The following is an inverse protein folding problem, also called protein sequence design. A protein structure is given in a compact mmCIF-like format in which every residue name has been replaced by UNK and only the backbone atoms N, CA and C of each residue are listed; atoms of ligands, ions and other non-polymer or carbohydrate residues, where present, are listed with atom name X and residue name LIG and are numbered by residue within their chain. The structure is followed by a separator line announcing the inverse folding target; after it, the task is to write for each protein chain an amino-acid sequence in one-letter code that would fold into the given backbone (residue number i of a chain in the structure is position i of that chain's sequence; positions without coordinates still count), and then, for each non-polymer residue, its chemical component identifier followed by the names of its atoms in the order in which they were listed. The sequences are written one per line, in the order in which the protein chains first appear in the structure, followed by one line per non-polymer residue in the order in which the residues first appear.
data_IF_677020800463
#
_entry.id   IF_677020800463
#
_cell.length_a   1.000
_cell.length_b   1.000
_cell.length_c   1.000
_cell.angle_alpha   90.00
_cell.angle_beta   90.00
_cell.angle_gamma   90.00
#
_symmetry.space_group_name_H-M   'P 1'
#
loop_
_entity.id
_entity.type
_entity.pdbx_description
1 polymer ?
#
# COMPACT_ATOMS: atom_id res chain seq x y z
N UNK A 1 2.55 60.93 -16.64
CA UNK A 1 3.93 61.96 -16.88
C UNK A 1 3.05 63.02 -15.82
N UNK A 2 3.46 62.58 -14.37
CA UNK A 2 3.84 63.32 -13.12
C UNK A 2 4.08 62.46 -11.78
N UNK A 3 5.16 63.13 -11.20
CA UNK A 3 6.24 62.62 -10.05
C UNK A 3 6.18 63.55 -8.87
N UNK A 4 7.06 62.69 -7.91
CA UNK A 4 7.16 63.51 -7.07
C UNK A 4 6.19 63.40 -5.53
N UNK A 5 5.97 63.12 -4.49
CA UNK A 5 7.57 63.43 -3.63
C UNK A 5 6.49 62.65 -2.28
N UNK A 6 7.47 62.39 -0.98
CA UNK A 6 8.76 62.10 -0.43
C UNK A 6 8.89 61.39 0.84
N UNK A 7 9.80 60.82 1.14
CA UNK A 7 10.40 60.19 2.49
C UNK A 7 10.25 59.78 3.26
N UNK A 8 11.07 58.61 4.16
CA UNK A 8 11.18 58.07 4.80
C UNK A 8 11.51 59.20 6.71
N UNK A 9 10.44 58.78 7.52
CA UNK A 9 11.73 58.47 9.02
C UNK A 9 11.45 57.22 9.58
N UNK A 10 12.74 56.72 10.35
CA UNK A 10 12.69 55.76 11.14
C UNK A 10 11.57 56.11 12.34
N UNK A 11 11.33 54.78 12.82
CA UNK A 11 11.11 55.15 14.24
C UNK A 11 11.36 53.78 15.29
N UNK A 12 12.35 53.72 15.66
CA UNK A 12 12.99 52.40 16.61
C UNK A 12 12.02 51.64 17.89
N UNK A 13 11.64 50.46 17.95
CA UNK A 13 11.16 50.07 19.36
C UNK A 13 11.46 48.59 19.15
N UNK A 14 12.78 48.54 20.46
CA UNK A 14 12.96 47.12 20.44
C UNK A 14 11.91 46.17 21.39
N UNK A 15 11.59 44.81 21.34
CA UNK A 15 11.34 44.15 22.51
C UNK A 15 11.72 42.45 21.80
N UNK A 16 12.45 41.76 22.68
CA UNK A 16 13.10 40.84 22.49
C UNK A 16 12.39 39.36 21.93
N UNK A 17 12.91 38.19 21.26
CA UNK A 17 13.02 37.14 20.71
C UNK A 17 14.18 36.21 21.28
N UNK A 18 13.60 35.40 22.45
CA UNK A 18 15.00 34.50 22.19
C UNK A 18 14.93 33.31 21.03
N UNK A 19 16.21 32.32 21.12
CA UNK A 19 16.64 31.46 19.70
C UNK A 19 15.44 29.87 20.63
N UNK A 20 14.53 29.64 19.39
CA UNK A 20 14.01 28.39 19.15
C UNK A 20 15.22 27.25 19.77
N UNK A 21 14.63 26.72 21.01
CA UNK A 21 15.26 25.55 21.43
C UNK A 21 14.71 24.41 20.40
N UNK A 22 15.26 23.63 19.64
CA UNK A 22 14.88 22.45 18.95
C UNK A 22 14.19 21.23 20.21
N UNK A 23 13.13 21.08 20.84
CA UNK A 23 12.80 20.13 21.33
C UNK A 23 12.16 19.24 21.30
N UNK A 24 13.36 17.91 21.03
CA UNK A 24 12.76 16.70 20.61
C UNK A 24 11.77 15.94 21.26
N UNK A 25 10.49 16.59 20.73
CA UNK A 25 8.93 16.27 21.39
C UNK A 25 8.90 14.58 20.80
N UNK A 26 9.33 13.62 21.89
CA UNK A 26 8.83 12.41 22.02
C UNK A 26 7.29 11.95 21.99
N UNK A 27 6.38 12.17 21.03
CA UNK A 27 4.74 12.14 21.06
C UNK A 27 4.56 11.07 21.87
N UNK A 28 4.74 11.16 23.12
CA UNK A 28 3.50 10.20 23.96
C UNK A 28 2.57 10.32 23.89
N UNK A 29 1.53 8.54 23.37
CA UNK A 29 0.24 8.37 22.48
C UNK A 29 -0.76 8.84 24.43
N UNK A 30 -1.45 9.53 23.89
CA UNK A 30 -2.65 9.85 25.24
C UNK A 30 -3.15 8.72 26.04
N UNK A 31 -2.56 8.67 26.87
CA UNK A 31 -3.09 7.13 28.02
C UNK A 31 -4.95 7.26 28.25
N UNK A 32 -5.70 7.24 27.36
CA UNK A 32 -6.86 6.72 27.30
C UNK A 32 -7.34 5.41 26.30
N UNK A 33 -6.69 4.50 26.10
CA UNK A 33 -7.04 3.47 25.52
C UNK A 33 -8.23 2.68 26.49
N UNK A 34 -9.86 2.83 26.23
CA UNK A 34 -10.39 2.17 26.97
C UNK A 34 -9.89 1.13 26.56
N UNK A 35 -10.78 -0.47 27.63
CA UNK A 35 -9.66 -1.59 26.66
C UNK A 35 -10.39 -1.27 25.25
N UNK A 36 -9.56 -2.66 25.01
CA UNK A 36 -9.68 -2.72 23.68
C UNK A 36 -9.80 -3.90 23.36
N UNK A 37 -11.75 -4.23 23.78
CA UNK A 37 -12.25 -5.70 23.56
C UNK A 37 -12.53 -6.39 22.36
N UNK A 38 -11.75 -6.14 21.85
CA UNK A 38 -11.67 -7.09 20.00
C UNK A 38 -9.90 -7.38 20.46
N UNK A 39 -10.53 -8.88 20.14
CA UNK A 39 -9.11 -9.68 19.62
C UNK A 39 -8.01 -9.45 18.43
N UNK A 40 -8.76 -9.13 17.41
CA UNK A 40 -8.37 -8.15 16.02
C UNK A 40 -7.22 -6.79 16.02
N UNK A 41 -7.73 -5.79 16.94
CA UNK A 41 -7.30 -5.05 17.49
C UNK A 41 -6.29 -4.88 19.01
N UNK A 42 -6.53 -6.23 19.36
CA UNK A 42 -5.45 -6.16 20.40
C UNK A 42 -4.17 -7.00 19.80
N UNK A 43 -4.40 -7.94 19.32
CA UNK A 43 -3.27 -8.71 17.81
C UNK A 43 -2.62 -7.13 16.94
N UNK A 44 -3.68 -6.55 16.73
CA UNK A 44 -3.23 -5.35 15.58
C UNK A 44 -1.87 -4.37 16.69
N UNK A 45 -2.70 -4.02 17.86
CA UNK A 45 -1.64 -3.27 18.60
C UNK A 45 -0.33 -3.92 18.88
N UNK A 46 -0.57 -4.91 19.27
CA UNK A 46 0.67 -5.77 19.67
C UNK A 46 1.73 -5.91 18.72
N UNK A 47 1.10 -5.81 17.41
CA UNK A 47 1.94 -6.41 16.36
C UNK A 47 2.71 -4.87 15.81
N UNK A 48 1.73 -3.79 15.82
CA UNK A 48 2.31 -2.09 15.69
C UNK A 48 3.28 -1.61 16.56
N UNK A 49 3.06 -2.09 17.85
CA UNK A 49 4.04 -1.73 18.79
C UNK A 49 5.67 -2.76 18.88
N UNK A 50 5.28 -4.17 18.64
CA UNK A 50 6.50 -5.33 18.47
C UNK A 50 7.33 -5.27 17.25
N UNK A 51 6.62 -4.30 16.08
CA UNK A 51 7.44 -4.19 14.62
C UNK A 51 7.87 -2.57 14.43
N UNK A 52 7.43 -2.06 15.58
CA UNK A 52 7.22 -0.25 15.00
C UNK A 52 6.95 -0.01 13.89
N UNK A 53 5.67 -0.82 13.43
CA UNK A 53 5.28 -0.19 12.27
C UNK A 53 4.71 1.44 12.25
N UNK A 54 4.96 2.38 11.33
CA UNK A 54 4.96 3.28 11.49
C UNK A 54 2.80 3.87 11.53
N UNK A 55 2.29 4.39 12.09
CA UNK A 55 1.11 4.58 12.29
C UNK A 55 0.56 5.67 11.16
N UNK A 56 1.43 6.25 10.55
CA UNK A 56 0.79 6.85 8.76
C UNK A 56 0.31 5.95 8.18
N UNK A 57 1.31 4.52 8.00
CA UNK A 57 0.48 3.81 6.89
C UNK A 57 -1.01 2.94 7.05
N UNK A 58 -1.28 3.15 8.36
CA UNK A 58 -2.48 2.96 8.68
C UNK A 58 -3.55 4.02 8.41
N UNK A 59 -3.01 5.20 8.61
CA UNK A 59 -3.65 6.75 8.29
C UNK A 59 -3.99 6.20 6.74
N UNK A 60 -3.25 6.30 6.08
CA UNK A 60 -3.14 6.89 4.40
C UNK A 60 -4.38 5.33 3.83
N UNK A 61 -4.04 4.43 4.62
CA UNK A 61 -5.09 3.27 4.42
C UNK A 61 -6.19 3.43 4.56
N UNK A 62 -6.66 3.97 5.99
CA UNK A 62 -8.21 3.86 6.17
C UNK A 62 -8.43 5.70 5.61
N UNK A 63 -7.34 6.53 4.98
CA UNK A 63 -8.49 7.17 4.18
C UNK A 63 -8.19 7.27 2.57
N UNK A 64 -7.79 5.82 2.09
CA UNK A 64 -8.01 4.86 1.03
C UNK A 64 -9.31 4.24 1.40
N UNK A 65 -9.76 3.37 2.21
CA UNK A 65 -10.78 2.90 2.34
C UNK A 65 -12.03 3.65 2.37
N UNK A 66 -11.66 5.05 2.86
CA UNK A 66 -12.66 6.09 3.32
C UNK A 66 -13.41 7.07 1.89
N UNK A 67 -12.25 6.82 0.64
CA UNK A 67 -12.82 6.94 -0.75
C UNK A 67 -13.82 5.82 -1.37
N UNK A 68 -13.91 4.94 -0.62
CA UNK A 68 -14.58 3.82 -0.97
C UNK A 68 -15.93 4.21 -0.51
N UNK A 69 -16.33 5.10 0.42
CA UNK A 69 -17.56 4.74 1.23
C UNK A 69 -18.71 5.94 0.48
N UNK A 70 -19.73 5.47 -0.13
CA UNK A 70 -20.50 6.56 -0.19
C UNK A 70 -20.68 7.65 0.64
N UNK A 71 -21.18 9.06 0.88
CA UNK A 71 -21.20 9.78 1.94
C UNK A 71 -20.20 10.48 2.30
N UNK A 72 -19.04 9.72 2.21
CA UNK A 72 -17.91 10.39 2.65
C UNK A 72 -17.11 11.64 2.01
N UNK A 73 -16.51 12.52 3.06
CA UNK A 73 -16.35 12.98 2.04
C UNK A 73 -14.70 13.29 1.61
N UNK A 74 -13.98 12.30 1.94
CA UNK A 74 -13.17 11.25 0.64
C UNK A 74 -13.39 10.79 -0.86
N UNK A 75 -15.12 10.51 -0.76
CA UNK A 75 -15.54 9.41 -1.53
C UNK A 75 -15.62 9.55 -3.51
N UNK A 76 -14.99 8.55 -3.92
CA UNK A 76 -14.47 8.50 -5.26
C UNK A 76 -14.75 7.04 -5.79
N UNK A 77 -15.32 7.19 -6.81
CA UNK A 77 -15.53 5.70 -7.89
C UNK A 77 -15.69 6.24 -8.80
N UNK A 78 -14.55 6.92 -9.58
CA UNK A 78 -14.12 7.10 -10.83
C UNK A 78 -12.84 8.00 -10.55
N UNK A 79 -11.61 7.33 -11.38
CA UNK A 79 -10.74 8.46 -11.43
C UNK A 79 -10.04 8.85 -13.12
N UNK A 80 -9.74 9.94 -12.58
CA UNK A 80 -9.49 10.84 -14.10
C UNK A 80 -8.33 10.02 -15.12
N UNK A 81 -7.41 10.00 -14.02
CA UNK A 81 -6.05 9.31 -14.49
C UNK A 81 -5.26 8.52 -13.79
N UNK A 82 -3.51 8.30 -14.20
CA UNK A 82 -3.22 6.78 -13.54
C UNK A 82 -2.78 7.65 -12.38
N UNK A 83 -2.24 9.81 -12.18
CA UNK A 83 -1.91 10.15 -10.91
C UNK A 83 -3.31 9.88 -10.02
N UNK A 84 -4.33 9.99 -10.28
CA UNK A 84 -5.61 9.81 -9.39
C UNK A 84 -5.40 8.62 -8.95
N UNK A 85 -5.24 7.64 -9.69
CA UNK A 85 -5.09 6.20 -9.20
C UNK A 85 -4.24 5.70 -8.19
N UNK A 86 -3.06 6.06 -8.90
CA UNK A 86 -1.67 6.04 -7.71
C UNK A 86 -1.91 6.44 -6.33
N UNK A 87 -2.89 7.58 -6.46
CA UNK A 87 -2.72 8.22 -4.77
C UNK A 87 -4.19 7.20 -4.14
N UNK A 88 -5.18 6.65 -4.58
CA UNK A 88 -6.08 5.41 -4.35
C UNK A 88 -5.16 4.43 -3.88
N UNK A 89 -3.92 3.75 -4.85
CA UNK A 89 -3.12 2.57 -4.49
C UNK A 89 -2.04 2.57 -3.33
N UNK A 90 -1.38 4.10 -3.31
CA UNK A 90 -1.02 4.58 -2.12
C UNK A 90 -1.11 3.85 -0.66
N UNK A 91 -2.56 4.35 -0.46
CA UNK A 91 -3.14 3.92 0.74
C UNK A 91 -3.59 2.32 0.75
N UNK A 92 -4.71 2.23 -0.28
CA UNK A 92 -5.18 1.31 -0.68
C UNK A 92 -4.03 -0.25 -0.64
N UNK A 93 -2.81 -0.43 -1.22
CA UNK A 93 -1.93 -1.50 -1.30
C UNK A 93 -1.07 -1.30 -1.07
N UNK A 94 -0.13 0.25 -1.41
CA UNK A 94 1.13 0.48 -1.51
C UNK A 94 1.59 0.20 0.32
N UNK A 95 0.64 1.20 0.66
CA UNK A 95 0.77 1.59 2.36
C UNK A 95 0.82 0.03 3.34
N UNK A 96 -0.33 -1.33 2.45
CA UNK A 96 -0.05 -2.09 3.26
C UNK A 96 0.74 -3.26 3.09
N UNK A 97 1.75 -2.93 1.84
CA UNK A 97 3.41 -3.48 1.88
C UNK A 97 4.24 -3.28 2.85
N UNK A 98 4.16 -1.72 2.67
CA UNK A 98 5.19 -1.04 4.24
C UNK A 98 4.77 -1.63 5.65
N UNK A 99 2.98 -1.89 5.62
CA UNK A 99 2.70 -2.25 6.91
C UNK A 99 3.61 -4.01 7.31
N UNK A 100 3.35 -4.46 5.92
CA UNK A 100 4.39 -5.85 6.37
C UNK A 100 5.23 -6.13 6.19
N UNK A 101 6.28 -4.95 5.77
CA UNK A 101 7.72 -4.82 5.83
C UNK A 101 8.78 -4.92 6.61
N UNK A 102 8.40 -5.07 7.74
CA UNK A 102 9.17 -4.54 9.57
C UNK A 102 9.06 -6.01 9.79
N UNK A 103 7.65 -6.59 9.40
CA UNK A 103 7.31 -7.69 10.17
C UNK A 103 8.06 -9.55 9.53
N UNK A 104 8.17 -9.40 8.20
CA UNK A 104 8.43 -9.73 7.23
C UNK A 104 10.18 -9.52 7.46
N UNK A 105 10.51 -8.28 7.40
CA UNK A 105 11.78 -8.05 7.76
C UNK A 105 12.63 -8.33 6.49
N UNK A 106 14.34 -7.65 6.40
CA UNK A 106 15.12 -7.48 5.49
C UNK A 106 16.50 -7.89 5.31
N UNK A 107 17.09 -7.96 4.39
CA UNK A 107 18.60 -8.17 4.50
C UNK A 107 19.52 -6.87 4.79
N UNK A 108 18.76 -5.52 4.55
CA UNK A 108 19.40 -4.21 3.75
C UNK A 108 18.80 -3.26 5.09
N UNK A 109 18.88 -2.06 5.16
CA UNK A 109 18.17 -1.24 6.06
C UNK A 109 16.82 -1.06 5.32
N UNK A 110 15.89 -1.00 6.18
CA UNK A 110 13.97 -1.26 6.29
C UNK A 110 13.78 0.11 4.64
N UNK A 111 14.10 1.01 4.70
CA UNK A 111 13.98 2.04 3.53
C UNK A 111 14.69 1.70 2.14
N UNK A 112 15.72 0.88 2.28
CA UNK A 112 16.03 0.40 1.22
C UNK A 112 15.11 -0.15 -0.21
N UNK A 113 14.21 -1.09 0.94
CA UNK A 113 12.95 -2.08 0.27
C UNK A 113 11.87 -1.55 0.30
N UNK A 114 11.88 -0.45 0.66
CA UNK A 114 9.88 -0.03 1.20
C UNK A 114 9.70 0.07 -0.61
N UNK A 115 10.43 0.92 -1.29
CA UNK A 115 9.99 1.50 -3.18
C UNK A 115 9.67 0.08 -3.55
N UNK A 116 10.34 -0.77 -3.66
CA UNK A 116 10.33 -2.07 -3.96
C UNK A 116 8.99 -2.37 -3.25
N UNK A 117 8.61 -3.02 -2.11
CA UNK A 117 7.55 -3.07 -1.67
C UNK A 117 5.86 -2.81 -1.66
N UNK A 118 6.48 -1.38 -1.95
CA UNK A 118 5.23 -0.42 -2.36
C UNK A 118 4.87 -0.78 -3.89
N UNK A 119 6.00 -0.69 -4.62
CA UNK A 119 5.54 -1.01 -6.22
C UNK A 119 4.95 -2.49 -5.97
N UNK A 120 5.54 -3.61 -5.55
CA UNK A 120 4.92 -4.82 -5.13
C UNK A 120 2.96 -4.49 -4.97
N UNK A 121 2.89 -4.13 -4.03
CA UNK A 121 1.79 -3.72 -3.38
C UNK A 121 0.54 -2.66 -4.49
N UNK A 122 1.28 -1.68 -5.29
CA UNK A 122 0.09 -1.49 -6.71
C UNK A 122 0.31 -2.63 -7.46
N UNK A 123 1.27 -3.42 -8.01
CA UNK A 123 1.68 -4.11 -8.90
C UNK A 123 0.09 -4.85 -8.70
N UNK A 124 -0.18 -5.68 -7.45
CA UNK A 124 -1.29 -6.68 -6.76
C UNK A 124 -2.30 -5.95 -7.10
N UNK A 125 -2.36 -4.40 -6.51
CA UNK A 125 -3.80 -4.09 -6.87
C UNK A 125 -4.02 -3.48 -8.14
N UNK A 126 -3.35 -3.19 -9.06
CA UNK A 126 -3.64 -3.23 -10.05
C UNK A 126 -4.18 -4.18 -11.34
N UNK A 127 -3.55 -5.10 -10.51
CA UNK A 127 -3.97 -6.95 -10.94
C UNK A 127 -5.54 -6.88 -10.54
N UNK A 128 -6.03 -6.86 -9.02
CA UNK A 128 -7.18 -6.89 -8.87
C UNK A 128 -8.18 -6.16 -9.70
N UNK A 129 -8.00 -4.50 -9.87
CA UNK A 129 -8.74 -3.83 -10.65
C UNK A 129 -8.80 -4.63 -12.61
N UNK A 130 -7.92 -5.23 -12.92
CA UNK A 130 -8.00 -5.52 -14.21
C UNK A 130 -8.65 -7.26 -14.42
N UNK A 131 -8.79 -7.90 -13.26
CA UNK A 131 -9.38 -9.16 -12.96
C UNK A 131 -11.01 -9.02 -12.68
N UNK A 132 -11.10 -7.46 -11.75
CA UNK A 132 -12.44 -7.89 -11.31
C UNK A 132 -13.53 -6.08 -12.11
N UNK A 133 -12.85 -5.96 -12.91
CA UNK A 133 -13.99 -4.81 -14.05
C UNK A 133 -15.69 -5.23 -13.54
N UNK A 134 -15.94 -6.36 -14.03
CA UNK A 134 -17.35 -6.27 -13.80
C UNK A 134 -18.17 -6.22 -12.77
N UNK A 135 -17.38 -6.48 -11.61
CA UNK A 135 -17.78 -6.62 -9.78
C UNK A 135 -17.84 -5.42 -9.21
N UNK A 136 -16.56 -4.38 -10.01
CA UNK A 136 -16.67 -3.36 -9.54
C UNK A 136 -17.63 -1.93 -10.52
N UNK A 137 -17.92 -2.52 -11.92
CA UNK A 137 -19.05 -2.00 -12.05
C UNK A 137 -20.25 -2.23 -11.63
N UNK A 138 -20.69 -3.77 -11.13
CA UNK A 138 -22.04 -3.58 -10.61
C UNK A 138 -21.79 -3.10 -9.15
N UNK A 139 -21.04 -2.51 -8.25
CA UNK A 139 -20.70 -1.82 -7.47
C UNK A 139 -20.94 -0.04 -7.69
N UNK A 140 -21.17 -0.16 -8.85
CA UNK A 140 -21.12 1.76 -9.20
C UNK A 140 -19.63 2.52 -9.61
N UNK A 141 -18.16 1.82 -9.96
CA UNK A 141 -16.95 1.79 -9.88
C UNK A 141 -16.47 1.68 -10.74
N UNK A 142 -15.16 2.66 -11.18
CA UNK A 142 -14.67 2.10 -12.12
C UNK A 142 -13.37 2.81 -11.75
N UNK A 143 -12.17 1.67 -11.39
CA UNK A 143 -10.71 1.66 -10.87
C UNK A 143 -10.05 2.33 -12.42
N UNK A 144 -10.01 1.93 -13.24
CA UNK A 144 -9.38 2.09 -14.32
C UNK A 144 -9.37 3.60 -14.92
N UNK A 145 -8.08 4.33 -14.90
CA UNK A 145 -7.87 5.28 -15.61
C UNK A 145 -8.72 5.76 -16.75
N UNK A 146 -9.32 6.80 -16.46
CA UNK A 146 -10.44 7.34 -17.33
C UNK A 146 -9.58 7.99 -18.82
N UNK A 147 -8.76 8.25 -18.56
CA UNK A 147 -7.47 8.76 -19.77
C UNK A 147 -6.76 7.66 -20.63
N UNK A 148 -6.70 6.79 -20.01
CA UNK A 148 -6.24 5.52 -20.94
C UNK A 148 -7.39 4.50 -21.48
N UNK A 149 -8.20 4.41 -20.67
CA UNK A 149 -9.36 3.92 -21.11
C UNK A 149 -9.90 4.88 -21.96
N UNK A 150 -10.05 6.20 -22.64
CA UNK A 150 -10.31 7.23 -23.46
C UNK A 150 -9.67 6.99 -25.03
N UNK A 151 -7.96 7.23 -24.44
CA UNK A 151 -7.76 7.17 -25.66
C UNK A 151 -7.66 5.57 -26.95
N UNK A 152 -8.51 4.66 -25.88
CA UNK A 152 -8.58 3.48 -27.14
C UNK A 152 -10.13 3.45 -27.24
N UNK A 153 -10.63 4.72 -27.28
CA UNK A 153 -12.20 5.26 -27.45
C UNK A 153 -13.31 4.33 -26.44
N UNK A 154 -13.15 4.05 -25.36
CA UNK A 154 -13.55 3.37 -24.33
C UNK A 154 -14.55 4.32 -23.62
N UNK A 155 -15.48 4.50 -23.32
CA UNK A 155 -16.36 5.02 -22.12
C UNK A 155 -17.06 4.65 -21.18
N UNK A 156 -18.08 4.84 -20.32
CA UNK A 156 -18.55 4.25 -19.46
C UNK A 156 -19.63 3.45 -19.76
N UNK A 157 -20.11 4.11 -21.01
CA UNK A 157 -21.73 3.65 -21.64
C UNK A 157 -20.85 2.17 -22.24
N UNK A 158 -19.43 2.10 -23.12
CA UNK A 158 -18.97 0.69 -23.52
C UNK A 158 -18.95 0.15 -22.35
N UNK A 159 -18.21 0.43 -21.25
CA UNK A 159 -18.10 -0.24 -20.32
C UNK A 159 -19.80 -1.34 -20.13
N UNK A 160 -20.67 -0.40 -19.78
CA UNK A 160 -21.55 -1.27 -19.43
C UNK A 160 -22.77 -1.63 -20.34
N UNK A 161 -22.04 -1.35 -21.85
CA UNK A 161 -22.29 -2.72 -22.80
C UNK A 161 -21.88 -3.73 -22.87
N UNK A 162 -20.45 -3.74 -22.57
CA UNK A 162 -19.71 -4.70 -22.39
C UNK A 162 -20.26 -5.84 -21.02
N UNK A 163 -20.77 -5.15 -19.61
CA UNK A 163 -20.72 -5.84 -18.53
C UNK A 163 -22.31 -6.18 -18.99
N UNK A 164 -23.21 -5.64 -19.59
CA UNK A 164 -24.24 -6.42 -19.76
C UNK A 164 -24.55 -7.48 -20.61
N UNK A 165 -24.01 -7.27 -21.95
CA UNK A 165 -23.60 -8.87 -22.65
C UNK A 165 -22.56 -9.53 -22.40
N UNK A 166 -21.83 -9.48 -21.35
CA UNK A 166 -20.91 -10.33 -21.16
C UNK A 166 -19.70 -10.25 -22.02
N UNK A 167 -19.81 -9.40 -23.42
CA UNK A 167 -18.57 -9.57 -24.13
C UNK A 167 -17.62 -8.21 -24.15
N UNK A 168 -16.42 -8.85 -24.29
CA UNK A 168 -15.40 -7.46 -24.17
C UNK A 168 -15.49 -7.22 -25.30
N UNK A 169 -15.88 -5.58 -26.07
CA UNK A 169 -15.71 -5.02 -27.28
C UNK A 169 -13.79 -4.57 -27.70
N UNK A 170 -13.39 -4.85 -28.86
CA UNK A 170 -11.99 -4.86 -29.31
C UNK A 170 -11.64 -3.41 -28.65
N UNK A 171 -12.24 -2.87 -28.55
CA UNK A 171 -11.65 -1.36 -28.15
C UNK A 171 -11.16 -1.74 -26.73
N UNK A 172 -12.26 -2.26 -25.57
CA UNK A 172 -11.83 -2.39 -24.62
C UNK A 172 -10.53 -3.63 -24.05
N UNK A 173 -10.69 -4.37 -25.27
CA UNK A 173 -9.70 -5.59 -25.16
C UNK A 173 -7.99 -4.51 -25.27
N UNK A 174 -7.96 -3.79 -26.09
CA UNK A 174 -6.70 -3.27 -26.40
C UNK A 174 -6.49 -2.07 -24.79
N UNK A 175 -7.30 -1.85 -24.67
CA UNK A 175 -7.30 -0.86 -23.15
C UNK A 175 -6.51 -1.61 -22.12
N UNK A 176 -7.28 -3.15 -21.84
CA UNK A 176 -7.25 -3.91 -21.12
C UNK A 176 -5.78 -4.71 -21.28
N UNK A 177 -5.18 -4.73 -22.92
CA UNK A 177 -3.89 -5.24 -22.71
C UNK A 177 -2.81 -3.93 -22.84
N UNK A 178 -3.26 -2.71 -22.85
CA UNK A 178 -2.10 -1.37 -22.47
C UNK A 178 -2.10 -1.70 -20.82
N UNK A 179 -2.89 -1.61 -20.41
CA UNK A 179 -2.65 -1.46 -18.70
C UNK A 179 -2.17 -3.29 -18.18
N UNK A 180 -2.25 -4.23 -18.84
CA UNK A 180 -1.57 -5.12 -18.76
C UNK A 180 -0.06 -5.46 -18.96
N UNK A 181 0.48 -4.46 -19.87
CA UNK A 181 1.36 -4.20 -20.22
C UNK A 181 2.66 -3.24 -19.11
N UNK A 182 1.59 -2.01 -18.70
CA UNK A 182 2.26 -1.55 -17.62
C UNK A 182 1.95 -1.87 -16.36
N UNK A 183 1.08 -2.55 -15.79
CA UNK A 183 1.05 -3.26 -14.60
C UNK A 183 2.21 -4.62 -14.60
N UNK A 184 2.91 -5.02 -15.51
CA UNK A 184 3.83 -5.89 -15.63
C UNK A 184 5.45 -5.04 -15.92
N UNK A 185 5.26 -3.89 -16.07
CA UNK A 185 6.48 -3.29 -15.37
C UNK A 185 6.68 -2.73 -14.48
N UNK A 186 5.50 -2.37 -13.64
CA UNK A 186 5.83 -2.38 -11.62
C UNK A 186 5.99 -3.78 -11.43
N UNK A 187 6.07 -4.91 -11.88
CA UNK A 187 6.19 -6.19 -11.75
C UNK A 187 8.06 -6.22 -11.91
N UNK A 188 8.22 -5.79 -12.52
CA UNK A 188 9.52 -6.42 -13.15
C UNK A 188 10.69 -5.33 -12.42
N UNK A 189 10.00 -3.91 -12.11
CA UNK A 189 10.78 -3.00 -10.91
C UNK A 189 10.70 -3.67 -9.42
N UNK A 190 9.61 -4.24 -9.02
CA UNK A 190 9.05 -5.02 -7.86
C UNK A 190 9.87 -6.23 -7.22
N UNK A 191 10.03 -6.67 -8.63
CA UNK A 191 10.57 -7.90 -8.21
C UNK A 191 12.23 -8.26 -7.24
N UNK A 192 13.31 -7.80 -7.82
CA UNK A 192 14.02 -7.27 -7.41
C UNK A 192 13.95 -7.20 -5.77
N UNK A 193 12.98 -6.40 -5.54
CA UNK A 193 13.13 -5.83 -4.14
C UNK A 193 12.47 -7.04 -2.87
N UNK A 194 12.09 -8.15 -3.48
CA UNK A 194 12.07 -9.76 -2.66
C UNK A 194 13.26 -10.45 -2.69
N UNK A 195 14.29 -10.10 -3.28
CA UNK A 195 15.71 -10.46 -2.44
C UNK A 195 16.28 -9.26 -1.79
N UNK A 196 15.66 -8.46 -1.52
CA UNK A 196 15.84 -7.36 0.06
C UNK A 196 15.21 -7.74 1.31
N UNK A 197 14.26 -9.08 0.98
CA UNK A 197 13.74 -9.60 2.44
C UNK A 197 14.57 -10.72 3.14
N UNK A 198 14.53 -10.86 4.07
CA UNK A 198 14.79 -12.18 4.68
C UNK A 198 14.58 -13.31 3.95
N UNK A 199 15.47 -14.53 3.79
CA UNK A 199 15.58 -15.51 2.93
C UNK A 199 14.35 -16.35 3.26
N UNK A 200 14.19 -16.56 4.76
CA UNK A 200 12.88 -17.02 5.05
C UNK A 200 11.66 -16.71 4.66
N UNK A 201 11.29 -15.81 4.31
CA UNK A 201 10.03 -15.26 3.48
C UNK A 201 10.24 -15.41 2.06
N UNK A 202 11.52 -14.79 1.81
CA UNK A 202 11.49 -14.99 -0.18
C UNK A 202 10.41 -16.32 -0.67
N UNK A 203 10.68 -17.33 -0.53
CA UNK A 203 9.74 -18.08 -1.51
C UNK A 203 7.67 -17.50 -1.12
N UNK A 204 7.98 -17.79 0.04
CA UNK A 204 6.36 -17.29 0.36
C UNK A 204 6.16 -15.85 -1.10
N UNK A 205 6.42 -15.08 -0.64
CA UNK A 205 6.68 -13.53 -1.33
C UNK A 205 6.86 -13.55 -3.12
N UNK A 206 7.30 -14.98 -3.52
CA UNK A 206 7.97 -14.79 -4.60
C UNK A 206 6.71 -15.85 -5.61
N UNK A 207 6.25 -16.48 -4.16
CA UNK A 207 5.01 -17.54 -4.74
C UNK A 207 3.68 -16.31 -4.86
N UNK A 208 3.64 -15.71 -3.72
CA UNK A 208 2.51 -14.54 -4.18
C UNK A 208 2.72 -13.76 -5.54
N UNK A 209 3.71 -13.38 -5.49
CA UNK A 209 3.99 -12.68 -6.78
C UNK A 209 3.65 -12.80 -8.15
N UNK A 210 4.20 -14.28 -8.13
CA UNK A 210 4.02 -15.25 -9.44
C UNK A 210 2.63 -15.69 -9.53
N UNK A 211 1.81 -15.77 -8.68
CA UNK A 211 0.49 -16.67 -8.15
C UNK A 211 -0.64 -15.17 -9.02
N UNK A 212 0.06 -13.67 -8.34
CA UNK A 212 -0.58 -12.77 -8.90
C UNK A 212 -0.46 -12.03 -10.30
N UNK A 213 0.88 -12.22 -10.31
CA UNK A 213 1.25 -11.80 -12.15
C UNK A 213 0.68 -13.09 -13.04
N UNK A 214 0.19 -13.58 -12.60
CA UNK A 214 -0.14 -14.98 -13.42
C UNK A 214 -1.38 -14.94 -13.54
N UNK A 215 -2.36 -14.04 -12.52
CA UNK A 215 -3.82 -13.60 -13.28
C UNK A 215 -4.25 -12.92 -14.47
N UNK A 216 -2.81 -12.27 -14.76
CA UNK A 216 -3.14 -11.30 -15.94
C UNK A 216 -2.58 -11.99 -17.45
N UNK A 217 -1.50 -13.55 -17.03
CA UNK A 217 -1.60 -14.32 -17.95
C UNK A 217 -3.45 -15.04 -18.20
N UNK A 218 -4.09 -15.44 -17.24
CA UNK A 218 -5.57 -15.88 -17.44
C UNK A 218 -6.35 -14.82 -17.62
N UNK A 219 -5.96 -13.81 -17.53
CA UNK A 219 -6.73 -12.73 -18.18
C UNK A 219 -6.67 -12.97 -19.96
N UNK A 220 -5.78 -12.84 -20.36
CA UNK A 220 -5.22 -12.60 -21.67
C UNK A 220 -5.37 -14.25 -22.66
N UNK A 221 -5.13 -15.61 -21.84
CA UNK A 221 -5.39 -16.86 -22.20
C UNK A 221 -6.98 -16.76 -22.25
N UNK A 222 -8.16 -16.17 -21.76
CA UNK A 222 -9.40 -16.10 -21.88
C UNK A 222 -9.77 -14.98 -22.44
N UNK A 223 -9.15 -14.23 -23.53
CA UNK A 223 -9.49 -12.97 -24.35
C UNK A 223 -9.89 -12.43 -23.87
N UNK A 224 -9.65 -11.94 -22.42
CA UNK A 224 -9.78 -10.76 -21.88
C UNK A 224 -11.46 -10.18 -21.46
N UNK A 225 -12.33 -11.69 -21.62
CA UNK A 225 -13.00 -12.02 -20.45
C UNK A 225 -13.42 -11.13 -19.61
N UNK A 226 -13.13 -10.61 -18.89
CA UNK A 226 -13.44 -10.27 -17.38
C UNK A 226 -14.60 -9.68 -17.34
N UNK A 227 -16.09 -9.55 -17.93
CA UNK A 227 -17.47 -9.10 -18.00
C UNK A 227 -17.89 -10.48 -18.08
N UNK A 228 -17.62 -11.16 -18.52
CA UNK A 228 -18.18 -12.80 -18.33
C UNK A 228 -17.90 -13.69 -17.10
N UNK A 229 -16.43 -13.61 -16.94
CA UNK A 229 -15.92 -14.67 -15.67
C UNK A 229 -14.87 -13.78 -14.93
N UNK A 230 -14.69 -13.62 -13.98
CA UNK A 230 -13.63 -13.23 -12.65
C UNK A 230 -12.14 -14.79 -13.19
N UNK A 231 -11.08 -14.20 -13.71
CA UNK A 231 -9.37 -14.71 -14.11
C UNK A 231 -9.01 -14.95 -12.60
N UNK A 232 -9.02 -16.40 -12.47
CA UNK A 232 -8.15 -16.86 -11.19
C UNK A 232 -7.23 -17.87 -11.37
N UNK A 233 -6.13 -17.74 -10.90
CA UNK A 233 -4.85 -18.83 -11.27
C UNK A 233 -5.58 -19.97 -11.22
N UNK A 234 -5.57 -21.51 -11.77
CA UNK A 234 -6.06 -22.73 -11.76
C UNK A 234 -5.22 -23.42 -10.41
N UNK A 235 -6.03 -23.97 -9.78
CA UNK A 235 -5.32 -24.67 -8.26
C UNK A 235 -4.12 -25.76 -8.42
N UNK A 236 -3.88 -26.74 -9.96
CA UNK A 236 -2.65 -27.00 -10.56
C UNK A 236 -1.73 -25.85 -10.61
N UNK A 237 -1.74 -25.18 -11.34
CA UNK A 237 -0.91 -23.79 -11.23
C UNK A 237 -0.32 -23.42 -10.01
N UNK A 238 -1.42 -23.06 -8.92
CA UNK A 238 -1.01 -22.96 -7.39
C UNK A 238 0.05 -24.03 -6.97
N UNK A 239 -0.57 -25.23 -7.07
CA UNK A 239 0.48 -26.20 -6.35
C UNK A 239 1.89 -26.53 -7.18
N UNK A 240 1.86 -26.21 -8.49
CA UNK A 240 3.33 -26.27 -8.91
C UNK A 240 4.22 -25.08 -8.66
N UNK A 241 3.57 -23.63 -8.44
CA UNK A 241 4.21 -22.79 -7.93
C UNK A 241 4.73 -22.83 -6.45
N UNK A 242 4.26 -23.33 -6.11
CA UNK A 242 4.17 -23.44 -4.59
C UNK A 242 5.61 -24.74 -4.61
N UNK A 243 5.64 -26.28 -4.88
CA UNK A 243 6.54 -26.46 -5.09
C UNK A 243 8.02 -26.37 -5.89
N UNK A 244 7.19 -25.42 -6.82
CA UNK A 244 8.88 -24.94 -7.59
C UNK A 244 9.39 -24.13 -6.15
N UNK A 245 8.89 -23.08 -5.69
CA UNK A 245 9.37 -22.39 -4.89
C UNK A 245 9.99 -22.57 -3.49
N UNK A 246 9.03 -23.53 -2.83
CA UNK A 246 9.50 -24.21 -1.68
C UNK A 246 10.78 -25.40 -2.16
N UNK A 247 10.79 -25.78 -3.04
CA UNK A 247 11.91 -26.90 -3.57
C UNK A 247 12.83 -26.05 -3.76
N UNK A 248 12.79 -25.05 -4.14
CA UNK A 248 14.55 -24.37 -4.62
C UNK A 248 15.16 -24.17 -3.64
N UNK A 249 13.96 -23.54 -2.55
CA UNK A 249 14.21 -23.51 -1.27
C UNK A 249 15.04 -24.17 -0.65
N UNK A 250 14.95 -25.23 -0.52
CA UNK A 250 15.85 -26.75 0.00
C UNK A 250 17.44 -26.88 -0.72
N UNK A 251 17.30 -25.76 -1.81
CA UNK A 251 19.04 -26.46 -2.55
C UNK A 251 19.81 -25.10 -1.76
N UNK A 252 19.81 -24.37 -0.92
CA UNK A 252 20.58 -23.12 -0.30
C UNK A 252 20.99 -23.59 0.87
N UNK A 253 22.46 -23.67 1.35
CA UNK A 253 22.69 -23.93 2.73
C UNK A 253 22.14 -23.15 3.78
N UNK A 254 21.79 -23.93 5.01
CA UNK A 254 21.27 -22.91 5.87
C UNK A 254 21.89 -22.29 6.96
N UNK A 255 22.54 -20.57 6.77
CA UNK A 255 23.11 -20.08 8.15
C UNK A 255 22.15 -19.90 8.91
N UNK A 256 22.96 -20.24 10.56
CA UNK A 256 22.54 -20.84 11.28
C UNK A 256 21.73 -18.98 11.91
N UNK A 257 19.88 -18.77 12.10
CA UNK A 257 19.88 -17.78 12.77
C UNK A 257 20.49 -17.18 13.79
N UNK A 258 20.96 -15.85 14.23
CA UNK A 258 21.16 -15.05 15.20
C UNK A 258 19.85 -15.48 16.63
N UNK A 259 20.94 -15.89 17.54
CA UNK A 259 19.48 -15.22 18.63
C UNK A 259 18.51 -14.38 19.11
N UNK A 260 17.42 -14.70 19.58
CA UNK A 260 16.40 -14.12 19.47
C UNK A 260 16.67 -13.76 21.23
N UNK A 261 17.49 -11.93 21.39
CA UNK A 261 17.49 -11.34 23.03
C UNK A 261 16.77 -10.96 23.59
N UNK A 262 15.98 -11.94 24.21
CA UNK A 262 14.81 -11.94 24.89
C UNK A 262 15.50 -11.06 25.66
N UNK A 263 15.96 -9.36 26.29
CA UNK A 263 15.80 -8.96 26.90
C UNK A 263 14.60 -7.93 26.96
N UNK A 264 13.97 -8.09 28.34
CA UNK A 264 13.12 -7.18 28.51
C UNK A 264 13.84 -5.61 29.60
N UNK A 265 13.89 -4.81 29.21
CA UNK A 265 14.45 -3.70 29.93
C UNK A 265 13.78 -3.70 31.63
N UNK A 266 14.57 -4.29 32.16
CA UNK A 266 13.64 -3.58 34.11
C UNK A 266 14.10 -2.15 34.31
N UNK A 267 13.29 -1.21 34.37
CA UNK A 267 13.26 -0.16 35.26
C UNK A 267 12.44 0.81 34.72
N UNK A 268 11.47 0.67 35.97
CA UNK A 268 10.49 1.65 36.27
C UNK A 268 10.37 1.29 38.11
N UNK A 269 11.41 2.16 38.62
CA UNK A 269 11.28 1.65 39.89
C UNK A 269 10.40 2.93 40.86
N UNK A 270 9.25 3.00 40.98
CA UNK A 270 8.35 3.90 41.53
C UNK A 270 9.25 4.30 42.74
N UNK A 271 9.60 5.45 42.74
CA UNK A 271 9.48 6.67 44.11
C UNK A 271 8.13 6.62 44.54
N UNK A 272 8.46 6.72 46.34
CA UNK A 272 7.54 6.31 47.03
C UNK A 272 7.54 7.99 46.94
N UNK A 273 6.37 8.42 47.80
CA UNK A 273 6.24 9.82 48.45
C UNK A 273 6.51 9.86 49.67
N UNK A 274 7.90 10.76 50.01
CA UNK A 274 7.62 10.92 52.30
C UNK A 274 6.76 11.33 52.29
N UNK A 275 6.42 11.16 53.67
CA UNK A 275 5.59 11.53 54.24
C UNK A 275 6.57 12.13 55.66
N UNK A 276 6.17 13.16 56.33
CA UNK A 276 6.89 13.80 57.00
C UNK A 276 7.33 13.45 58.56
N UNK A 277 8.17 14.38 58.52
CA UNK A 277 8.57 14.14 60.51
C UNK A 277 8.76 15.18 60.92
N UNK A 278 8.23 16.00 62.32
CA UNK A 278 8.69 16.54 63.01
C UNK A 278 8.90 17.53 62.99
#
# INVERSE_FOLDING_TARGET
MRAATTGSPASTIADGCPPTTVTTAAASLPATCAAIDDPVLTALVDTIARYRIAPEHFRVFLDAMRMDVPGSPLFRNRYADMGELREYMRGSAAAIGLQLLPVLGTVVPVAEAEPAAAALGEAFQLTNFLRDVAEDLDRGRVYLPGDELAAFGVDAGLLAHCRRTGRTDPRVRRALAHLIAVNRAVYRTAAPGIDLLRPRVRPAIRTAAVLYGGILDEIERHDYAVFDRRATVPTSRRLRVAITEFGSGLRRPSHPSPPVHTALPRAFRTVQPNAPRA
#
